data_IF_690376180884
#
_entry.id   IF_690376180884
#
_cell.length_a   1.000
_cell.length_b   1.000
_cell.length_c   1.000
_cell.angle_alpha   90.00
_cell.angle_beta   90.00
_cell.angle_gamma   90.00
#
_symmetry.space_group_name_H-M   'P 1'
#
loop_
_entity.id
_entity.type
_entity.pdbx_description
1 polymer ?
#
# COMPACT_ATOMS: atom_id res chain seq x y z
N UNK A 1 3.84 33.07 -17.48
CA UNK A 1 2.82 33.48 -16.35
C UNK A 1 3.75 33.34 -14.91
N UNK A 2 3.63 34.79 -13.96
CA UNK A 2 4.63 34.85 -13.28
C UNK A 2 4.16 34.09 -12.04
N UNK A 3 5.13 33.78 -11.29
CA UNK A 3 5.74 33.12 -10.15
C UNK A 3 4.53 33.20 -9.06
N UNK A 4 3.75 34.64 -8.95
CA UNK A 4 2.93 34.79 -8.22
C UNK A 4 1.72 34.18 -8.17
N UNK A 5 1.06 33.89 -9.82
CA UNK A 5 0.10 32.99 -9.81
C UNK A 5 0.16 31.77 -9.80
N UNK A 6 1.57 30.97 -9.82
CA UNK A 6 1.54 29.78 -9.89
C UNK A 6 1.03 29.47 -8.16
N UNK A 7 2.04 30.85 -7.25
CA UNK A 7 1.60 29.91 -5.84
C UNK A 7 0.38 30.85 -5.45
N UNK A 8 -0.67 31.67 -6.03
CA UNK A 8 -1.94 31.67 -5.42
C UNK A 8 -2.75 30.55 -6.02
N UNK A 9 -2.36 29.84 -7.21
CA UNK A 9 -3.04 28.26 -7.55
C UNK A 9 -2.73 27.20 -6.70
N UNK A 10 -1.68 27.41 -5.80
CA UNK A 10 -1.21 26.54 -4.61
C UNK A 10 -1.89 26.67 -3.63
N UNK A 11 -1.69 27.78 -3.23
CA UNK A 11 -2.00 28.29 -2.22
C UNK A 11 -4.10 27.95 -1.70
N UNK A 12 -4.35 28.17 -3.00
CA UNK A 12 -6.09 27.57 -2.51
C UNK A 12 -6.38 26.87 -2.07
N UNK A 13 -5.51 25.88 -2.71
CA UNK A 13 -5.43 24.11 -2.80
C UNK A 13 -4.83 23.67 -1.07
N UNK A 14 -3.68 24.43 -0.77
CA UNK A 14 -2.65 23.84 0.79
C UNK A 14 -2.92 25.05 1.66
N UNK A 15 -3.48 25.84 1.82
CA UNK A 15 -3.43 26.88 2.98
C UNK A 15 -3.93 26.03 4.39
N UNK A 16 -3.00 25.51 4.89
CA UNK A 16 -3.23 25.60 6.48
C UNK A 16 -1.99 25.17 6.83
N UNK A 17 -1.11 26.52 7.24
CA UNK A 17 0.30 25.73 7.84
C UNK A 17 1.59 26.19 6.76
N UNK A 18 2.10 27.15 6.53
CA UNK A 18 2.91 28.02 7.26
C UNK A 18 4.52 28.27 7.45
N UNK A 19 4.83 29.52 7.63
CA UNK A 19 6.86 29.62 7.83
C UNK A 19 7.21 29.86 6.67
N UNK A 20 7.50 31.16 6.37
CA UNK A 20 8.56 31.64 5.28
C UNK A 20 10.04 31.48 5.66
N UNK A 21 10.96 31.09 5.09
CA UNK A 21 12.12 31.76 5.01
C UNK A 21 13.05 31.49 3.44
N UNK A 22 13.22 32.91 3.25
CA UNK A 22 13.68 32.71 1.80
C UNK A 22 15.30 32.96 1.51
N UNK A 23 15.81 32.25 1.15
CA UNK A 23 17.29 32.09 0.87
C UNK A 23 17.31 32.32 -1.01
N UNK A 24 18.13 33.23 -1.54
CA UNK A 24 18.58 33.79 -3.54
C UNK A 24 19.38 32.55 -3.43
N UNK A 25 19.38 32.56 -4.89
CA UNK A 25 20.12 31.81 -5.96
C UNK A 25 21.16 31.97 -6.57
N UNK A 26 22.57 30.75 -6.15
CA UNK A 26 23.25 30.45 -7.48
C UNK A 26 23.90 29.09 -7.42
N UNK A 27 23.18 28.54 -8.52
CA UNK A 27 23.72 26.89 -8.97
C UNK A 27 24.95 26.76 -9.84
N UNK A 28 26.18 26.33 -9.74
CA UNK A 28 26.83 25.78 -10.24
C UNK A 28 28.12 25.15 -9.67
N UNK A 29 27.45 23.71 -9.90
CA UNK A 29 28.49 22.39 -10.08
C UNK A 29 27.79 20.86 -9.39
N UNK A 30 28.91 20.66 -11.08
CA UNK A 30 28.42 19.29 -11.12
C UNK A 30 29.35 18.46 -9.59
N UNK A 31 28.40 17.29 -9.17
CA UNK A 31 28.77 16.00 -8.69
C UNK A 31 30.33 15.92 -7.51
N UNK A 32 29.99 16.35 -6.38
CA UNK A 32 30.55 15.80 -5.03
C UNK A 32 29.99 14.98 -4.10
N UNK A 33 30.30 14.16 -3.25
CA UNK A 33 29.39 13.44 -2.42
C UNK A 33 29.53 14.63 -0.87
N UNK A 34 28.92 14.89 -0.24
CA UNK A 34 29.32 15.55 0.89
C UNK A 34 30.43 15.99 1.31
N UNK A 35 31.04 16.96 1.29
CA UNK A 35 31.95 17.03 2.26
C UNK A 35 32.10 17.44 4.00
N UNK A 36 31.15 16.44 4.57
CA UNK A 36 30.69 16.78 5.97
C UNK A 36 30.92 15.00 6.80
N UNK A 37 31.51 13.94 5.81
CA UNK A 37 31.00 12.64 6.21
C UNK A 37 32.80 12.30 5.56
N UNK A 38 33.55 12.84 6.15
CA UNK A 38 35.18 12.29 6.25
C UNK A 38 35.97 12.17 7.72
N UNK A 39 35.26 12.16 8.74
CA UNK A 39 35.63 12.04 10.07
C UNK A 39 34.41 11.47 10.65
N UNK A 40 33.71 10.52 10.06
CA UNK A 40 32.84 9.47 10.83
C UNK A 40 33.20 7.98 10.76
N UNK A 41 34.65 7.86 10.79
CA UNK A 41 35.10 6.67 10.74
C UNK A 41 35.61 6.57 12.22
N UNK A 42 34.54 6.25 12.68
CA UNK A 42 34.55 5.18 14.22
C UNK A 42 32.98 4.60 14.39
N UNK A 43 32.97 3.14 14.34
CA UNK A 43 32.00 2.27 14.46
C UNK A 43 30.82 2.64 15.33
N UNK A 44 29.84 3.33 14.14
CA UNK A 44 28.29 4.01 14.48
C UNK A 44 27.68 3.09 13.76
N UNK A 45 27.07 2.08 14.02
CA UNK A 45 25.67 1.73 13.57
C UNK A 45 24.43 3.16 14.22
N UNK A 46 24.18 3.10 13.79
CA UNK A 46 23.02 4.18 14.46
C UNK A 46 21.79 3.63 15.12
N UNK A 47 21.68 4.25 16.04
CA UNK A 47 20.68 3.52 17.03
C UNK A 47 19.42 2.98 16.63
N UNK A 48 19.55 1.73 16.60
CA UNK A 48 18.35 0.65 16.46
C UNK A 48 17.10 0.83 17.37
N UNK A 49 16.27 2.03 17.44
CA UNK A 49 15.12 1.72 18.57
C UNK A 49 13.82 0.56 18.03
N UNK A 50 13.15 0.36 19.19
CA UNK A 50 11.91 -0.52 18.71
C UNK A 50 11.33 -0.81 17.84
N UNK A 51 11.03 0.68 17.45
CA UNK A 51 10.17 1.02 16.09
C UNK A 51 10.89 0.16 14.66
N UNK A 52 12.37 0.89 14.64
CA UNK A 52 12.90 0.36 13.32
C UNK A 52 12.83 -1.20 13.72
N UNK A 53 13.79 -1.96 14.76
CA UNK A 53 13.52 -3.29 15.11
C UNK A 53 12.06 -4.13 14.44
N UNK A 54 10.75 -3.07 14.83
CA UNK A 54 9.52 -3.94 14.12
C UNK A 54 9.47 -3.62 12.61
N UNK A 55 9.59 -2.64 12.38
CA UNK A 55 9.80 -2.60 11.00
C UNK A 55 10.34 -3.51 10.00
N UNK A 56 12.22 -3.68 10.34
CA UNK A 56 12.67 -4.24 10.09
C UNK A 56 12.36 -5.62 9.88
N UNK A 57 11.30 -6.38 11.26
CA UNK A 57 10.54 -7.23 11.29
C UNK A 57 9.85 -7.90 10.27
N UNK A 58 9.38 -6.82 9.91
CA UNK A 58 7.87 -7.55 8.89
C UNK A 58 8.18 -7.90 8.00
N UNK A 59 6.91 -9.15 8.03
CA UNK A 59 7.22 -10.34 7.14
C UNK A 59 5.68 -10.69 6.87
N UNK A 60 5.15 -11.50 5.80
CA UNK A 60 4.19 -11.38 5.30
C UNK A 60 3.46 -13.26 5.51
N UNK A 61 2.47 -13.88 6.17
CA UNK A 61 2.36 -14.90 6.50
C UNK A 61 0.84 -15.55 5.58
N UNK A 62 1.53 -16.55 4.44
CA UNK A 62 0.84 -16.79 3.67
C UNK A 62 -0.49 -17.86 3.69
N UNK A 63 -1.39 -17.36 4.73
CA UNK A 63 -2.27 -17.81 5.27
C UNK A 63 -2.18 -18.88 5.87
N UNK A 64 -1.22 -19.64 6.42
CA UNK A 64 -1.05 -20.88 7.37
C UNK A 64 -1.18 -20.11 8.86
N UNK A 65 -2.23 -19.99 9.20
CA UNK A 65 -2.42 -19.26 10.46
C UNK A 65 -3.12 -20.28 11.87
N UNK A 66 -2.79 -20.15 12.67
CA UNK A 66 -3.29 -21.16 14.08
C UNK A 66 -4.87 -20.52 14.10
N UNK A 67 -5.22 -21.92 14.92
CA UNK A 67 -6.34 -21.87 15.15
C UNK A 67 -6.68 -21.34 16.59
N UNK A 68 -5.88 -19.64 16.77
CA UNK A 68 -6.01 -19.28 18.13
C UNK A 68 -6.87 -18.02 18.22
N UNK A 69 -7.50 -17.74 18.48
CA UNK A 69 -8.08 -16.27 18.62
C UNK A 69 -7.25 -15.14 19.28
N UNK A 70 -7.23 -13.60 18.54
CA UNK A 70 -6.79 -12.61 19.22
C UNK A 70 -7.48 -12.22 20.38
N UNK A 71 -7.04 -11.79 21.31
CA UNK A 71 -7.57 -10.69 22.50
C UNK A 71 -8.42 -9.55 21.86
N UNK A 72 -9.45 -9.12 21.91
CA UNK A 72 -9.84 -8.19 21.58
C UNK A 72 -9.31 -6.43 22.00
N UNK A 73 -8.65 -6.42 23.37
CA UNK A 73 -7.84 -5.31 23.30
C UNK A 73 -6.29 -5.43 22.08
N UNK A 74 -6.14 -6.31 21.70
CA UNK A 74 -5.25 -6.02 20.76
C UNK A 74 -5.80 -5.96 19.49
N UNK A 75 -7.07 -6.11 18.86
CA UNK A 75 -7.46 -5.96 17.69
C UNK A 75 -7.98 -4.14 18.19
N UNK A 76 -8.27 -3.55 19.23
CA UNK A 76 -8.89 -2.71 19.30
C UNK A 76 -7.54 -1.82 19.37
N UNK A 77 -5.97 -2.27 20.12
CA UNK A 77 -5.37 -1.32 19.77
C UNK A 77 -4.63 -1.34 18.23
N UNK A 78 -4.53 -2.15 17.57
CA UNK A 78 -4.55 -2.01 15.91
C UNK A 78 -5.49 -1.13 15.15
N UNK A 79 -6.35 -1.39 15.91
CA UNK A 79 -7.07 -0.45 15.21
C UNK A 79 -7.02 1.10 15.76
N UNK A 80 -6.75 1.48 16.69
CA UNK A 80 -6.42 2.77 16.96
C UNK A 80 -5.02 3.27 16.26
N UNK A 81 -4.20 2.55 16.48
CA UNK A 81 -2.89 2.69 15.72
C UNK A 81 -3.23 2.84 14.11
N UNK A 82 -4.31 2.17 13.68
CA UNK A 82 -4.64 2.13 12.40
C UNK A 82 -5.29 3.57 11.95
N UNK A 83 -6.32 4.09 12.81
CA UNK A 83 -7.01 5.64 12.65
C UNK A 83 -6.01 6.66 13.14
N UNK A 84 -4.90 6.60 13.65
CA UNK A 84 -3.37 7.19 13.70
C UNK A 84 -2.93 8.02 12.57
N UNK A 85 -3.17 6.78 11.33
CA UNK A 85 -2.53 7.01 10.25
C UNK A 85 -2.75 8.41 9.62
N UNK A 86 -1.54 8.86 8.76
CA UNK A 86 -1.28 9.89 8.29
C UNK A 86 -3.14 9.68 6.77
N UNK A 87 -3.38 11.00 6.54
CA UNK A 87 -4.81 10.87 6.03
C UNK A 87 -4.75 12.51 5.24
N UNK A 88 -5.27 12.62 4.55
CA UNK A 88 -5.28 13.65 3.62
C UNK A 88 -6.31 14.70 4.13
N UNK A 89 -6.41 16.24 4.20
CA UNK A 89 -7.52 16.83 5.04
C UNK A 89 -7.81 16.67 6.66
N UNK A 90 -7.31 15.80 6.76
CA UNK A 90 -7.87 14.66 7.99
C UNK A 90 -9.61 14.08 8.16
N UNK A 91 -9.70 13.92 6.57
CA UNK A 91 -11.07 13.48 5.97
C UNK A 91 -11.51 12.44 6.67
N UNK A 92 -10.26 11.01 6.73
CA UNK A 92 -10.33 9.65 7.13
C UNK A 92 -11.54 9.03 6.00
N UNK A 93 -11.34 9.55 4.62
CA UNK A 93 -11.97 8.70 3.69
C UNK A 93 -11.68 7.20 3.54
N UNK A 94 -11.99 6.89 4.66
CA UNK A 94 -12.65 5.22 4.60
C UNK A 94 -12.69 4.49 5.73
N UNK A 95 -13.17 3.30 5.86
CA UNK A 95 -14.18 2.63 6.70
C UNK A 95 -13.17 1.29 6.83
N UNK A 96 -13.23 0.81 7.84
CA UNK A 96 -12.61 -0.64 8.12
C UNK A 96 -13.47 -1.74 8.61
N UNK A 97 -13.98 -2.82 8.34
CA UNK A 97 -14.98 -3.90 8.59
C UNK A 97 -14.03 -4.67 9.26
N UNK A 98 -14.79 -5.19 9.97
CA UNK A 98 -14.06 -6.73 10.98
C UNK A 98 -14.76 -7.30 10.87
N UNK A 99 -14.04 -8.71 10.46
CA UNK A 99 -14.74 -10.00 9.95
C UNK A 99 -13.74 -11.10 11.02
N UNK A 100 -14.95 -12.03 12.21
CA UNK A 100 -14.05 -12.69 12.46
C UNK A 100 -14.47 -14.40 12.56
N UNK A 101 -15.51 -14.82 11.18
CA UNK A 101 -15.87 -15.56 10.70
C UNK A 101 -14.86 -16.10 9.50
N UNK A 102 -14.17 -17.25 9.93
CA UNK A 102 -13.53 -17.67 9.37
C UNK A 102 -13.62 -18.15 7.43
N UNK A 103 -14.99 -18.44 7.69
CA UNK A 103 -15.75 -19.24 6.63
C UNK A 103 -16.28 -17.34 5.53
N UNK A 104 -16.50 -16.69 6.34
CA UNK A 104 -16.82 -15.21 5.61
C UNK A 104 -15.39 -14.61 5.41
N UNK A 105 -14.51 -15.25 5.69
CA UNK A 105 -13.09 -14.32 5.01
C UNK A 105 -12.86 -14.90 4.29
N UNK A 106 -12.89 -16.22 3.55
CA UNK A 106 -12.64 -16.99 2.56
C UNK A 106 -13.00 -16.44 1.33
N UNK A 107 -14.19 -16.47 1.80
CA UNK A 107 -14.79 -15.83 0.69
C UNK A 107 -15.04 -14.90 0.29
N UNK A 108 -14.40 -13.83 1.34
CA UNK A 108 -14.26 -12.27 0.73
C UNK A 108 -12.94 -12.55 -0.19
N UNK A 109 -11.45 -13.15 0.95
CA UNK A 109 -10.39 -12.38 0.29
C UNK A 109 -9.63 -13.69 0.01
N UNK A 110 -10.23 -14.96 -0.23
CA UNK A 110 -9.52 -16.42 -0.26
C UNK A 110 -8.48 -16.78 1.01
N UNK A 111 -8.04 -16.15 1.68
CA UNK A 111 -7.55 -16.67 3.21
C UNK A 111 -8.67 -16.35 4.43
N UNK A 112 -7.98 -17.28 5.23
CA UNK A 112 -8.61 -16.73 6.93
C UNK A 112 -7.48 -17.05 7.55
N UNK A 113 -8.09 -16.01 8.90
CA UNK A 113 -6.99 -15.98 10.05
C UNK A 113 -8.48 -16.14 11.64
N UNK A 114 -7.67 -15.02 12.09
CA UNK A 114 -8.38 -15.10 13.56
C UNK A 114 -9.26 -13.65 13.39
N UNK A 115 -8.45 -12.78 12.84
CA UNK A 115 -9.11 -11.74 12.44
C UNK A 115 -9.26 -11.07 11.00
N UNK A 116 -10.14 -10.78 10.19
CA UNK A 116 -9.57 -9.67 8.72
C UNK A 116 -10.27 -8.72 8.76
N UNK A 117 -9.36 -7.21 8.96
CA UNK A 117 -9.87 -6.35 8.77
C UNK A 117 -9.85 -6.05 7.00
N UNK A 118 -11.13 -5.43 6.46
CA UNK A 118 -11.15 -4.84 5.08
C UNK A 118 -10.99 -3.61 5.22
N UNK A 119 -10.31 -2.99 4.27
CA UNK A 119 -10.23 -0.79 4.37
C UNK A 119 -11.46 -1.01 2.90
N UNK A 120 -11.65 0.09 3.12
CA UNK A 120 -12.84 0.34 1.99
C UNK A 120 -12.22 1.84 1.58
N UNK A 121 -12.10 2.22 0.16
CA UNK A 121 -12.43 3.63 0.07
C UNK A 121 -14.15 4.19 0.43
N UNK A 122 -13.83 5.24 1.32
CA UNK A 122 -15.57 5.44 1.88
C UNK A 122 -15.62 6.84 2.04
N UNK A 123 -16.46 7.51 1.16
CA UNK A 123 -17.03 8.85 1.56
C UNK A 123 -18.43 8.68 1.79
N UNK A 124 -19.47 8.05 2.25
CA UNK A 124 -20.81 7.81 2.63
C UNK A 124 -20.88 8.35 3.81
N UNK A 125 -20.03 8.05 4.77
CA UNK A 125 -19.87 9.30 6.24
C UNK A 125 -19.75 10.85 5.90
N UNK A 126 -18.96 11.52 4.65
CA UNK A 126 -18.80 12.53 4.62
C UNK A 126 -19.88 13.24 3.92
N UNK A 127 -20.89 12.54 3.28
CA UNK A 127 -21.70 12.69 2.16
C UNK A 127 -22.78 12.66 3.58
N UNK A 128 -23.16 11.68 4.24
CA UNK A 128 -24.19 11.47 4.97
C UNK A 128 -24.28 12.93 6.22
N UNK A 129 -22.80 13.50 6.26
CA UNK A 129 -22.50 14.62 7.33
C UNK A 129 -23.28 15.68 6.78
N UNK A 130 -22.59 15.94 5.08
CA UNK A 130 -23.03 17.13 4.63
C UNK A 130 -24.71 17.43 4.25
N UNK A 131 -25.03 16.17 4.10
CA UNK A 131 -26.56 15.86 3.89
C UNK A 131 -27.49 16.43 5.43
N UNK A 132 -26.84 16.10 6.22
CA UNK A 132 -27.41 16.19 7.42
C UNK A 132 -27.34 18.17 7.66
N UNK A 133 -26.10 18.67 6.92
CA UNK A 133 -26.50 20.39 7.37
C UNK A 133 -27.23 21.12 6.17
N UNK A 134 -27.59 20.56 4.78
CA UNK A 134 -28.31 21.00 3.94
C UNK A 134 -27.56 20.88 3.03
N UNK A 135 -26.18 20.58 2.81
CA UNK A 135 -25.06 20.53 2.17
C UNK A 135 -24.71 19.40 0.79
N UNK A 136 -24.59 20.19 -0.33
CA UNK A 136 -24.25 19.38 -1.67
C UNK A 136 -23.03 18.70 -1.06
N UNK A 137 -22.35 17.49 -0.97
CA UNK A 137 -21.03 16.89 -1.48
C UNK A 137 -21.29 15.81 -2.30
N UNK A 138 -19.69 15.77 -3.02
CA UNK A 138 -19.86 15.19 -4.28
C UNK A 138 -17.92 14.84 -4.18
N UNK A 139 -17.66 13.28 -4.10
CA UNK A 139 -16.31 13.25 -3.92
C UNK A 139 -15.75 13.40 -5.03
N UNK A 140 -14.35 13.44 -5.53
CA UNK A 140 -13.80 14.29 -6.83
C UNK A 140 -13.70 13.15 -7.66
N UNK A 141 -14.69 12.44 -7.58
CA UNK A 141 -14.20 11.61 -8.86
C UNK A 141 -13.36 10.79 -8.17
N UNK A 142 -11.93 10.36 -9.58
CA UNK A 142 -10.65 9.63 -9.76
C UNK A 142 -10.10 9.83 -8.96
N UNK A 143 -9.61 11.33 -8.62
CA UNK A 143 -8.69 11.83 -7.54
C UNK A 143 -8.93 12.08 -5.79
N UNK A 144 -10.57 12.06 -5.95
CA UNK A 144 -11.09 11.46 -4.46
C UNK A 144 -10.25 10.09 -3.80
N UNK A 145 -10.81 9.11 -4.95
CA UNK A 145 -10.39 8.44 -5.34
C UNK A 145 -8.67 7.75 -5.06
N UNK A 146 -8.16 8.16 -5.40
CA UNK A 146 -6.44 8.00 -5.19
C UNK A 146 -6.18 8.07 -3.75
N UNK A 147 -6.85 9.83 -3.44
CA UNK A 147 -6.22 10.26 -2.26
C UNK A 147 -6.93 8.98 -1.34
N UNK A 148 -8.61 8.51 -1.16
CA UNK A 148 -8.92 7.95 -0.01
C UNK A 148 -8.23 6.28 -0.12
N UNK A 149 -7.56 5.98 -1.72
CA UNK A 149 -7.17 4.58 -1.51
C UNK A 149 -5.42 5.15 -1.08
N UNK A 150 -4.60 6.07 -1.12
CA UNK A 150 -3.55 6.27 -0.25
C UNK A 150 -3.20 6.55 1.42
N UNK A 151 -4.83 7.44 1.64
CA UNK A 151 -4.78 6.90 3.31
C UNK A 151 -5.24 5.54 3.48
N UNK A 152 -5.95 4.89 2.83
CA UNK A 152 -6.30 3.46 2.88
C UNK A 152 -5.21 2.40 3.48
N UNK A 153 -4.10 3.01 2.63
CA UNK A 153 -2.87 2.34 2.56
C UNK A 153 -1.93 2.16 3.89
N UNK A 154 -2.20 3.90 4.17
CA UNK A 154 -1.47 4.47 5.55
C UNK A 154 -1.93 3.30 6.65
N UNK A 155 -3.44 3.61 6.38
CA UNK A 155 -3.88 3.03 7.95
C UNK A 155 -3.60 1.32 8.14
N UNK A 156 -3.63 0.79 6.67
CA UNK A 156 -3.09 -0.94 6.83
C UNK A 156 -2.05 -0.98 7.29
N UNK A 157 -0.79 -0.50 6.53
CA UNK A 157 0.61 -0.22 7.40
C UNK A 157 0.82 -0.03 8.60
N UNK A 158 -0.31 0.75 9.22
CA UNK A 158 0.28 1.07 10.53
C UNK A 158 -0.75 0.21 11.45
N UNK A 159 -1.72 -0.36 10.88
CA UNK A 159 -1.87 -1.69 11.58
C UNK A 159 -1.34 -3.08 11.40
N UNK A 160 -0.17 -3.29 10.26
CA UNK A 160 0.62 -4.33 10.28
C UNK A 160 1.50 -3.82 10.92
N UNK A 161 1.66 -2.62 11.25
CA UNK A 161 3.27 -2.57 12.48
C UNK A 161 2.59 -2.37 14.34
N UNK A 162 1.74 -2.34 13.99
CA UNK A 162 1.02 -2.49 15.58
C UNK A 162 0.69 -4.37 15.99
N UNK A 163 0.29 -4.57 14.35
CA UNK A 163 -0.12 -6.17 14.67
C UNK A 163 1.30 -6.96 15.13
N UNK A 164 2.47 -6.50 14.41
CA UNK A 164 3.93 -7.16 14.70
C UNK A 164 4.21 -6.37 15.74
N UNK A 165 4.17 -5.79 16.35
CA UNK A 165 4.56 -4.69 17.87
C UNK A 165 4.18 -6.17 19.07
N UNK A 166 2.82 -6.74 18.52
CA UNK A 166 2.04 -7.29 19.55
C UNK A 166 2.42 -8.49 19.45
N UNK A 167 3.07 -9.09 18.27
CA UNK A 167 3.53 -10.80 18.13
C UNK A 167 2.46 -11.41 16.75
N UNK A 168 1.51 -10.31 16.41
CA UNK A 168 0.63 -11.21 15.75
C UNK A 168 0.73 -10.95 14.26
N UNK A 169 0.83 -11.53 13.73
CA UNK A 169 1.47 -11.88 12.07
C UNK A 169 0.01 -11.92 10.79
N UNK A 170 0.40 -10.59 10.19
CA UNK A 170 -0.57 -10.68 9.55
C UNK A 170 -0.44 -11.45 7.59
N UNK A 171 -1.31 -10.81 6.36
CA UNK A 171 -1.53 -10.98 5.31
C UNK A 171 -2.24 -9.72 5.01
N UNK A 172 -1.48 -8.86 4.28
CA UNK A 172 -2.18 -7.57 3.63
C UNK A 172 -2.29 -8.47 1.97
N UNK A 173 -3.48 -8.59 1.66
CA UNK A 173 -3.88 -9.33 0.50
C UNK A 173 -5.23 -8.46 -0.30
N UNK A 174 -4.64 -8.36 -1.85
CA UNK A 174 -5.86 -8.04 -2.84
C UNK A 174 -6.62 -9.26 -3.38
N UNK A 175 -6.69 -10.38 -2.42
CA UNK A 175 -7.47 -10.92 -3.18
C UNK A 175 -8.95 -11.14 -3.20
N UNK A 176 -9.29 -9.99 -2.42
CA UNK A 176 -10.86 -9.41 -2.86
C UNK A 176 -10.65 -9.28 -4.35
N UNK A 177 -10.09 -8.86 -5.18
CA UNK A 177 -9.95 -8.62 -6.75
C UNK A 177 -9.79 -9.77 -7.59
N UNK A 178 -9.73 -10.32 -7.01
CA UNK A 178 -9.92 -12.09 -7.81
C UNK A 178 -11.50 -12.49 -8.19
N UNK A 179 -11.87 -13.10 -9.28
CA UNK A 179 -13.04 -13.33 -10.07
C UNK A 179 -13.87 -12.64 -9.69
N UNK A 180 -15.17 -12.81 -9.41
CA UNK A 180 -16.11 -11.62 -8.97
C UNK A 180 -16.07 -10.89 -7.88
N UNK A 181 -15.78 -9.70 -8.24
CA UNK A 181 -15.32 -8.55 -6.94
C UNK A 181 -17.03 -8.13 -6.45
N UNK A 182 -18.32 -8.49 -7.40
CA UNK A 182 -19.34 -7.94 -6.67
C UNK A 182 -19.70 -8.89 -5.23
N UNK A 183 -19.13 -10.22 -5.24
CA UNK A 183 -19.06 -10.97 -3.98
C UNK A 183 -19.06 -9.94 -2.51
N UNK A 184 -18.34 -8.97 -2.76
CA UNK A 184 -17.82 -8.38 -1.22
C UNK A 184 -18.31 -7.25 -1.09
N UNK A 185 -19.00 -6.80 -1.69
CA UNK A 185 -20.47 -5.89 -1.43
C UNK A 185 -21.49 -6.82 -1.28
N UNK A 186 -22.01 -7.97 -1.69
CA UNK A 186 -23.12 -8.81 -1.29
C UNK A 186 -22.60 -9.10 0.37
N UNK A 187 -21.91 -10.02 0.46
CA UNK A 187 -21.50 -10.41 2.13
C UNK A 187 -20.98 -10.11 2.94
N UNK A 188 -21.20 -8.76 2.28
CA UNK A 188 -20.95 -7.38 3.56
C UNK A 188 -21.74 -6.30 3.63
N UNK A 189 -22.64 -6.78 3.06
CA UNK A 189 -23.73 -5.55 2.70
C UNK A 189 -22.73 -3.74 2.41
N UNK A 190 -21.96 -3.87 1.79
CA UNK A 190 -21.74 -2.60 1.50
C UNK A 190 -22.34 -1.56 0.85
N UNK A 191 -21.88 -0.22 1.03
CA UNK A 191 -22.95 0.47 -0.20
C UNK A 191 -22.50 0.65 -1.20
N UNK A 192 -23.26 0.53 -2.45
CA UNK A 192 -22.73 0.46 -4.09
C UNK A 192 -22.12 1.85 -4.17
N UNK A 193 -22.44 2.93 -3.84
CA UNK A 193 -22.17 4.02 -4.05
C UNK A 193 -21.36 4.87 -3.07
N UNK A 194 -20.43 5.55 -3.39
CA UNK A 194 -19.07 6.14 -2.50
C UNK A 194 -18.50 5.55 -1.72
N UNK A 195 -18.74 3.87 -1.35
CA UNK A 195 -18.04 2.83 -0.56
C UNK A 195 -17.74 2.06 -1.92
N UNK A 196 -16.12 1.80 -1.57
CA UNK A 196 -15.44 1.06 -2.43
C UNK A 196 -14.41 -0.41 -1.91
N UNK A 197 -14.57 -1.56 -1.48
CA UNK A 197 -13.44 -2.50 -1.10
C UNK A 197 -12.43 -2.46 -1.74
N UNK A 198 -11.33 -1.92 -0.74
CA UNK A 198 -9.47 -1.68 -1.42
C UNK A 198 -8.88 -2.66 -1.15
N UNK A 199 -8.50 -3.30 0.08
CA UNK A 199 -7.49 -4.14 0.40
C UNK A 199 -8.27 -4.93 1.58
N UNK A 200 -7.45 -6.20 1.99
CA UNK A 200 -7.85 -6.53 2.98
C UNK A 200 -6.26 -7.10 3.84
N UNK A 201 -6.84 -7.18 5.24
CA UNK A 201 -5.60 -7.47 6.08
C UNK A 201 -5.99 -8.38 6.75
N UNK A 202 -5.55 -9.66 6.64
CA UNK A 202 -5.98 -11.13 7.63
C UNK A 202 -4.71 -11.09 8.71
N UNK A 203 -5.40 -11.27 9.84
CA UNK A 203 -4.44 -10.90 11.35
C UNK A 203 -4.71 -12.61 11.82
N UNK A 204 -3.53 -13.47 12.43
CA UNK A 204 -3.49 -14.41 12.83
C UNK A 204 -1.86 -14.54 13.64
N UNK A 205 -1.97 -15.79 13.74
CA UNK A 205 -0.71 -16.33 14.49
C UNK A 205 -0.09 -17.84 13.45
N UNK A 206 0.95 -17.44 12.88
CA UNK A 206 1.79 -18.23 12.15
C UNK A 206 1.84 -19.70 12.34
N UNK A 207 1.69 -20.71 11.72
CA UNK A 207 1.62 -21.90 12.42
C UNK A 207 3.06 -22.27 12.44
N UNK A 208 3.76 -21.51 11.25
CA UNK A 208 5.53 -21.73 11.14
C UNK A 208 6.08 -20.37 10.43
N UNK A 209 7.09 -20.43 11.47
CA UNK A 209 7.83 -18.85 10.97
C UNK A 209 8.68 -19.27 9.41
N UNK A 210 8.62 -18.31 8.86
CA UNK A 210 9.11 -18.21 7.59
C UNK A 210 10.89 -18.80 8.10
N UNK A 211 11.35 -19.37 7.16
CA UNK A 211 12.85 -19.96 7.36
C UNK A 211 14.23 -18.83 6.67
N UNK A 212 13.39 -17.47 6.11
CA UNK A 212 14.32 -16.39 5.45
C UNK A 212 13.00 -15.35 5.93
N UNK A 213 14.15 -14.30 5.65
CA UNK A 213 13.01 -12.81 5.44
C UNK A 213 13.73 -12.71 3.91
N UNK A 214 12.27 -12.30 3.26
CA UNK A 214 12.01 -12.09 1.83
C UNK A 214 12.90 -10.64 1.70
N UNK A 215 13.70 -10.72 0.10
CA UNK A 215 14.79 -9.54 0.00
C UNK A 215 13.59 -8.47 -0.66
N UNK A 216 14.72 -7.54 0.26
CA UNK A 216 14.00 -5.80 -1.31
C UNK A 216 15.14 -5.72 -2.20
N UNK A 217 14.58 -5.07 -3.24
CA UNK A 217 15.47 -4.19 -3.93
C UNK A 217 15.85 -2.84 -3.22
N UNK A 218 16.65 -2.61 -2.85
CA UNK A 218 16.95 -1.07 -2.41
C UNK A 218 17.79 -0.01 -3.09
N UNK A 219 17.97 -0.28 -4.60
CA UNK A 219 19.12 0.63 -5.36
C UNK A 219 18.52 1.29 -6.73
N UNK A 220 19.06 1.25 -7.71
CA UNK A 220 18.76 1.77 -9.31
C UNK A 220 17.57 0.69 -9.15
N UNK A 221 16.34 2.18 -9.81
CA UNK A 221 14.83 1.41 -10.38
C UNK A 221 13.66 1.61 -9.36
N UNK A 222 14.29 1.73 -7.65
CA UNK A 222 13.34 1.78 -6.90
C UNK A 222 13.85 3.55 -5.93
N UNK A 223 15.12 3.55 -5.79
CA UNK A 223 15.53 4.65 -5.12
C UNK A 223 15.68 5.86 -6.24
N UNK A 224 15.53 6.93 -5.89
CA UNK A 224 15.97 8.18 -6.90
C UNK A 224 16.37 9.62 -6.34
N UNK A 225 17.22 9.72 -6.43
CA UNK A 225 17.99 11.09 -5.79
C UNK A 225 17.60 12.61 -6.96
N UNK A 226 16.67 13.06 -6.36
CA UNK A 226 16.30 14.73 -7.50
C UNK A 226 15.43 14.12 -8.26
N UNK A 227 15.70 13.25 -8.99
CA UNK A 227 15.13 13.34 -10.37
C UNK A 227 15.12 11.68 -10.38
N UNK A 228 13.90 11.62 -11.42
CA UNK A 228 14.00 9.84 -12.06
C UNK A 228 15.17 9.75 -12.63
N UNK A 229 15.58 8.57 -12.75
CA UNK A 229 16.96 8.04 -13.30
C UNK A 229 16.74 6.89 -13.91
N UNK A 230 16.53 6.63 -15.48
CA UNK A 230 16.35 5.63 -16.26
C UNK A 230 17.73 4.86 -16.26
N UNK A 231 16.87 3.90 -15.94
CA UNK A 231 17.96 2.43 -15.58
C UNK A 231 19.31 1.96 -16.78
N UNK A 232 20.27 1.89 -17.01
CA UNK A 232 21.40 1.33 -17.83
C UNK A 232 21.15 0.45 -17.66
N UNK A 233 21.49 0.00 -19.00
CA UNK A 233 21.97 -1.71 -19.28
C UNK A 233 22.25 -2.79 -18.45
N UNK A 234 23.24 -2.56 -18.12
CA UNK A 234 24.46 -2.52 -16.84
C UNK A 234 23.47 -2.69 -15.61
N UNK A 235 22.73 -1.80 -15.16
CA UNK A 235 22.00 -2.15 -13.81
C UNK A 235 20.78 -3.01 -14.08
N UNK A 236 20.08 -3.11 -15.16
CA UNK A 236 19.17 -3.61 -15.45
C UNK A 236 19.76 -5.20 -15.47
N UNK A 237 20.75 -5.58 -15.76
CA UNK A 237 21.71 -6.95 -15.90
C UNK A 237 21.73 -7.15 -14.45
N UNK A 238 22.12 -6.23 -13.76
CA UNK A 238 22.35 -6.25 -11.97
C UNK A 238 21.45 -7.12 -11.27
N UNK A 239 20.14 -6.00 -11.90
CA UNK A 239 18.90 -6.73 -11.37
C UNK A 239 18.76 -7.39 -11.53
N UNK A 240 18.37 -8.36 -12.42
CA UNK A 240 18.40 -9.28 -13.44
C UNK A 240 19.02 -10.68 -12.46
N UNK A 241 20.35 -10.30 -12.16
CA UNK A 241 21.22 -11.18 -11.44
C UNK A 241 20.93 -11.08 -10.27
N UNK A 242 20.57 -10.13 -9.09
CA UNK A 242 20.02 -10.54 -8.11
C UNK A 242 18.89 -11.37 -7.73
N UNK A 243 17.87 -11.13 -8.64
CA UNK A 243 17.16 -12.14 -8.95
C UNK A 243 16.91 -13.91 -8.81
N UNK A 244 18.43 -13.76 -10.05
CA UNK A 244 18.61 -15.18 -9.83
C UNK A 244 19.52 -15.53 -8.94
N UNK A 245 19.98 -14.75 -8.12
CA UNK A 245 20.45 -15.48 -6.57
C UNK A 245 19.46 -15.87 -5.73
N UNK A 246 19.47 -17.15 -5.73
CA UNK A 246 18.63 -17.25 -4.52
C UNK A 246 18.60 -17.11 -3.58
N UNK A 247 20.05 -16.70 -2.86
CA UNK A 247 20.13 -16.26 -1.44
C UNK A 247 19.95 -14.85 -1.34
N UNK A 248 19.43 -14.01 -1.84
CA UNK A 248 18.72 -12.79 -2.04
C UNK A 248 17.19 -13.21 -1.38
N UNK A 249 16.64 -13.83 -1.96
CA UNK A 249 15.31 -14.16 -1.41
C UNK A 249 14.33 -13.47 -2.08
N UNK A 250 14.44 -12.73 -3.19
CA UNK A 250 13.64 -11.73 -4.07
C UNK A 250 12.39 -12.69 -4.99
N UNK A 251 13.10 -13.53 -4.78
CA UNK A 251 11.67 -14.63 -5.91
C UNK A 251 10.02 -15.21 -4.74
N UNK A 252 9.26 -15.62 -5.93
CA UNK A 252 8.49 -16.19 -5.24
C UNK A 252 8.15 -17.85 -5.21
N UNK A 253 9.09 -18.45 -6.23
CA UNK A 253 9.56 -19.08 -7.02
C UNK A 253 10.86 -19.54 -6.70
N UNK A 254 11.63 -20.36 -6.44
CA UNK A 254 12.70 -21.12 -5.79
C UNK A 254 13.08 -22.20 -7.19
N UNK A 255 12.44 -22.36 -7.66
CA UNK A 255 12.79 -23.42 -9.30
C UNK A 255 12.42 -23.34 -10.00
N UNK A 256 12.48 -21.82 -10.52
CA UNK A 256 12.42 -21.55 -12.05
C UNK A 256 13.16 -21.93 -13.04
N UNK A 257 14.11 -22.03 -12.75
CA UNK A 257 15.94 -22.89 -13.46
C UNK A 257 15.31 -24.37 -13.70
N UNK A 258 14.73 -25.31 -12.52
CA UNK A 258 14.53 -26.47 -12.94
C UNK A 258 13.29 -26.63 -13.77
N UNK A 259 12.41 -25.34 -13.52
CA UNK A 259 11.23 -25.26 -15.02
C UNK A 259 11.71 -25.16 -15.98
N UNK A 260 13.10 -24.77 -16.63
CA UNK A 260 13.54 -24.64 -17.76
C UNK A 260 13.80 -23.08 -17.97
N UNK A 261 13.54 -22.30 -17.13
CA UNK A 261 13.49 -20.65 -17.57
C UNK A 261 15.54 -20.16 -16.99
N UNK A 262 15.59 -19.77 -18.11
CA UNK A 262 17.06 -19.32 -17.69
C UNK A 262 17.38 -18.08 -16.52
N UNK A 263 16.37 -16.83 -16.47
CA UNK A 263 16.47 -16.48 -15.57
C UNK A 263 15.02 -16.54 -14.31
N UNK A 264 15.28 -15.98 -13.53
CA UNK A 264 13.91 -16.02 -12.47
C UNK A 264 12.87 -15.03 -13.13
N UNK A 265 13.11 -14.13 -13.60
CA UNK A 265 12.62 -12.92 -14.70
C UNK A 265 11.98 -13.67 -15.60
N UNK A 266 12.43 -14.52 -16.32
CA UNK A 266 11.80 -15.19 -17.49
C UNK A 266 10.78 -16.17 -16.93
N UNK A 267 10.72 -16.71 -15.36
CA UNK A 267 9.66 -16.84 -15.13
C UNK A 267 8.46 -16.62 -14.63
N UNK A 268 8.88 -15.27 -14.27
CA UNK A 268 7.98 -14.21 -13.79
C UNK A 268 6.99 -13.36 -14.47
N UNK A 269 7.47 -13.33 -15.74
CA UNK A 269 6.81 -12.73 -17.04
C UNK A 269 6.26 -13.90 -17.92
N UNK A 270 6.74 -15.06 -18.03
CA UNK A 270 6.39 -16.30 -19.19
C UNK A 270 5.16 -16.97 -17.99
N UNK A 271 5.02 -17.12 -16.61
CA UNK A 271 4.42 -17.98 -16.26
C UNK A 271 3.29 -17.70 -15.19
N UNK A 272 4.03 -16.59 -14.37
CA UNK A 272 3.41 -15.80 -13.16
C UNK A 272 2.93 -14.46 -13.61
N UNK A 273 2.99 -13.71 -14.99
CA UNK A 273 2.40 -12.28 -15.11
C UNK A 273 1.25 -12.81 -16.73
N UNK A 274 1.71 -14.29 -16.89
CA UNK A 274 1.02 -14.73 -18.26
C UNK A 274 -0.43 -14.30 -18.23
N UNK A 275 -0.66 -13.58 -18.58
CA UNK A 275 -2.12 -12.65 -18.25
C UNK A 275 -2.20 -11.22 -18.30
N UNK A 276 -1.78 -10.23 -18.49
CA UNK A 276 -2.04 -9.12 -19.17
C UNK A 276 -2.00 -8.94 -20.35
N UNK A 277 -3.44 -8.82 -20.63
CA UNK A 277 -3.68 -8.69 -22.06
C UNK A 277 -4.17 -7.24 -22.22
N UNK A 278 -3.82 -6.29 -23.67
CA UNK A 278 -4.28 -4.97 -23.45
C UNK A 278 -5.40 -4.71 -23.09
N UNK A 279 -5.94 -3.66 -22.75
CA UNK A 279 -6.87 -2.80 -22.28
C UNK A 279 -8.29 -2.69 -22.97
N UNK A 280 -8.47 -4.15 -23.74
CA UNK A 280 -9.34 -3.33 -25.12
C UNK A 280 -10.88 -3.57 -24.79
N UNK A 281 -10.90 -3.91 -23.62
CA UNK A 281 -12.47 -3.29 -23.40
C UNK A 281 -12.57 -3.03 -21.72
N UNK A 282 -13.43 -2.59 -20.92
CA UNK A 282 -13.82 -2.00 -20.06
C UNK A 282 -13.21 -3.00 -18.95
N UNK A 283 -12.55 -3.26 -18.35
CA UNK A 283 -12.34 -4.34 -17.27
C UNK A 283 -13.44 -3.78 -15.62
N UNK A 284 -13.57 -5.24 -15.35
CA UNK A 284 -14.35 -5.14 -13.96
C UNK A 284 -14.20 -4.28 -13.11
N UNK A 285 -13.44 -3.98 -13.26
CA UNK A 285 -12.64 -2.93 -11.99
C UNK A 285 -12.85 -1.41 -12.40
N UNK A 286 -13.05 -1.54 -13.81
CA UNK A 286 -13.58 0.16 -14.17
C UNK A 286 -14.70 0.38 -14.10
N UNK A 287 -15.54 -1.03 -14.51
CA UNK A 287 -16.79 -1.12 -14.26
C UNK A 287 -17.32 -0.92 -12.79
N UNK A 288 -17.08 -1.64 -11.94
CA UNK A 288 -16.93 -1.17 -10.32
C UNK A 288 -16.72 -0.08 -10.01
N UNK A 289 -15.30 0.50 -10.23
CA UNK A 289 -15.31 1.97 -10.36
C UNK A 289 -16.16 3.22 -10.37
N UNK A 290 -16.93 2.78 -11.80
CA UNK A 290 -17.86 3.60 -12.17
C UNK A 290 -19.30 3.81 -11.59
N UNK A 291 -19.78 2.77 -11.05
CA UNK A 291 -20.76 2.26 -10.17
C UNK A 291 -20.54 2.93 -9.35
N UNK A 292 -19.56 2.76 -8.39
CA UNK A 292 -19.24 3.61 -7.01
C UNK A 292 -18.81 4.69 -7.18
N UNK A 293 -19.28 5.35 -8.52
CA UNK A 293 -19.10 6.94 -8.20
C UNK A 293 -17.62 7.66 -8.20
N UNK A 294 -16.07 6.69 -8.30
CA UNK A 294 -15.39 7.17 -8.66
C UNK A 294 -14.72 7.53 -9.67
N UNK A 295 -15.14 7.69 -10.59
CA UNK A 295 -15.03 7.59 -12.04
C UNK A 295 -15.90 8.46 -12.68
N UNK A 296 -15.55 9.42 -13.86
CA UNK A 296 -16.63 10.35 -14.25
C UNK A 296 -17.34 9.53 -14.90
N UNK A 297 -19.06 9.47 -15.01
CA UNK A 297 -20.26 8.66 -15.76
C UNK A 297 -19.74 9.85 -17.32
N UNK A 298 -18.80 8.95 -18.52
CA UNK A 298 -18.67 9.94 -19.39
C UNK A 298 -20.33 10.09 -19.68
N UNK A 299 -20.19 11.30 -20.11
CA UNK A 299 -21.33 12.18 -21.07
C UNK A 299 -20.90 11.85 -22.36
N UNK A 300 -21.41 11.11 -23.15
CA UNK A 300 -21.12 11.06 -25.02
C UNK A 300 -21.33 12.41 -25.22
#
# INVERSE_FOLDING_TARGET
MSEKVLRRLFLKQSALLGGVLLFPTSVQRRALAHPQDKDAASDSRLPINETLKTLASLRTTHGNFKNQPIPDAHIEQILQSSLRAANASNLQSYSIIIVKDPDKMKNVCGYAGSCMLLYCVDFTRLKASAESLGLPYYPNGIEGFVTASTGSALAVQSAVVAARSLGIDSLTTNGIHRGNMQRVWDILELPETHCFPLIALVLGYATEEPSYQMGRLDGPGVVHYEKYQKLTDEQVAAITAKYDDKNQHLGLNNDWDKNGHKHYQDWLHKEWMRGGKPLEKESQMFKLLKRSRFVDLQTI
#
